data_IF_698578272289
#
_entry.id   IF_698578272289
#
_cell.length_a   1.000
_cell.length_b   1.000
_cell.length_c   1.000
_cell.angle_alpha   90.00
_cell.angle_beta   90.00
_cell.angle_gamma   90.00
#
_symmetry.space_group_name_H-M   'P 1'
#
loop_
_entity.id
_entity.type
_entity.pdbx_description
1 polymer ?
#
# COMPACT_ATOMS: atom_id res chain seq x y z
N UNK A 1 20.59 -13.40 2.74
CA UNK A 1 19.88 -12.31 1.60
C UNK A 1 17.90 -13.09 1.97
N UNK A 2 17.64 -12.32 2.15
CA UNK A 2 16.25 -12.42 2.69
C UNK A 2 15.45 -11.92 1.22
N UNK A 3 14.43 -13.35 0.93
CA UNK A 3 14.01 -12.90 -0.45
C UNK A 3 12.26 -12.68 0.41
N UNK A 4 11.80 -11.60 0.08
CA UNK A 4 10.18 -11.59 0.81
C UNK A 4 9.57 -12.12 -0.38
N UNK A 5 8.47 -13.17 0.14
CA UNK A 5 7.53 -13.60 -0.44
C UNK A 5 6.25 -13.38 -0.15
N UNK A 6 5.37 -13.11 -1.20
CA UNK A 6 4.44 -12.76 -0.83
C UNK A 6 3.24 -13.60 -0.40
N UNK A 7 2.49 -12.99 0.50
CA UNK A 7 1.76 -13.74 1.33
C UNK A 7 0.37 -13.67 1.13
N UNK A 8 -0.35 -14.36 1.67
CA UNK A 8 -2.11 -14.41 2.00
C UNK A 8 -1.50 -13.42 3.39
N UNK A 9 -2.67 -12.18 3.42
CA UNK A 9 -2.75 -11.60 4.74
C UNK A 9 -4.36 -11.42 4.59
N UNK A 10 -4.87 -11.19 6.14
CA UNK A 10 -6.25 -10.78 5.98
C UNK A 10 -6.41 -9.74 6.67
N UNK A 11 -6.95 -8.45 6.00
CA UNK A 11 -7.15 -7.31 6.53
C UNK A 11 -8.16 -6.76 6.34
N UNK A 12 -9.24 -6.47 7.22
CA UNK A 12 -10.60 -5.88 7.52
C UNK A 12 -10.30 -4.43 7.10
N UNK A 13 -10.96 -4.34 5.89
CA UNK A 13 -10.84 -2.49 5.40
C UNK A 13 -12.55 -2.31 5.30
N UNK A 14 -12.95 -0.77 5.19
CA UNK A 14 -13.93 -0.57 5.06
C UNK A 14 -14.05 -0.37 3.43
N UNK A 15 -15.52 -1.11 3.00
CA UNK A 15 -15.73 -1.06 1.69
C UNK A 15 -15.23 0.08 0.64
N UNK A 16 -15.37 0.96 1.54
CA UNK A 16 -15.42 2.39 0.62
C UNK A 16 -13.57 2.39 0.26
N UNK A 17 -13.08 2.17 0.87
CA UNK A 17 -11.53 1.91 0.94
C UNK A 17 -11.06 0.87 -0.01
N UNK A 18 -11.57 -0.26 0.10
CA UNK A 18 -11.37 -1.55 -0.95
C UNK A 18 -11.86 -0.91 -2.23
N UNK A 19 -12.83 -0.26 -2.09
CA UNK A 19 -13.36 0.44 -3.42
C UNK A 19 -12.09 1.55 -4.67
N UNK A 20 -12.04 2.23 -3.51
CA UNK A 20 -11.00 3.18 -3.85
C UNK A 20 -9.72 2.23 -4.19
N UNK A 21 -9.09 1.56 -3.52
CA UNK A 21 -7.84 0.69 -4.25
C UNK A 21 -8.24 0.05 -5.40
N UNK A 22 -9.45 -0.41 -5.42
CA UNK A 22 -9.48 -1.26 -6.76
C UNK A 22 -9.84 -0.32 -8.24
N UNK A 23 -10.36 0.73 -7.81
CA UNK A 23 -10.42 1.87 -9.09
C UNK A 23 -8.91 2.24 -9.30
N UNK A 24 -7.70 2.47 -8.12
CA UNK A 24 -7.00 3.15 -8.60
C UNK A 24 -6.09 2.05 -9.30
N UNK A 25 -6.13 0.94 -8.94
CA UNK A 25 -5.35 -0.32 -8.92
C UNK A 25 -5.82 -0.59 -10.66
N UNK A 26 -6.71 -0.89 -11.19
CA UNK A 26 -7.72 -0.53 -12.69
C UNK A 26 -7.44 0.78 -13.44
N UNK A 27 -6.98 1.98 -12.49
CA UNK A 27 -6.64 3.04 -13.34
C UNK A 27 -5.34 3.02 -13.44
N UNK A 28 -4.38 2.32 -13.26
CA UNK A 28 -3.26 2.03 -13.95
C UNK A 28 -2.58 1.20 -13.94
N UNK A 29 -3.45 0.47 -13.93
CA UNK A 29 -2.91 -1.27 -14.72
C UNK A 29 -2.57 -2.04 -14.36
N UNK A 30 -2.48 -2.00 -12.73
CA UNK A 30 -1.87 -2.89 -11.55
C UNK A 30 -2.83 -4.08 -11.04
N UNK A 31 -2.37 -5.00 -10.80
CA UNK A 31 -3.03 -5.65 -10.08
C UNK A 31 -3.66 -5.08 -8.07
N UNK A 32 -4.59 -5.52 -7.58
CA UNK A 32 -4.99 -4.93 -6.36
C UNK A 32 -3.63 -4.67 -5.35
N UNK A 33 -3.16 -6.26 -5.26
CA UNK A 33 -1.64 -5.80 -4.77
C UNK A 33 -0.78 -5.34 -4.97
N UNK A 34 -0.68 -5.44 -6.06
CA UNK A 34 0.67 -4.08 -6.16
C UNK A 34 0.54 -2.91 -5.83
N UNK A 35 -1.08 -2.50 -5.81
CA UNK A 35 -1.52 -1.33 -6.04
C UNK A 35 -1.25 -0.80 -4.68
N UNK A 36 -1.75 -1.68 -3.49
CA UNK A 36 -1.38 -1.70 -2.36
C UNK A 36 -0.14 -1.21 -2.00
N UNK A 37 0.37 -2.25 -2.18
CA UNK A 37 2.37 -2.48 -1.74
C UNK A 37 2.75 -1.09 -1.81
N UNK A 38 2.39 -0.21 -3.31
CA UNK A 38 2.90 0.77 -3.43
C UNK A 38 2.39 1.75 -2.80
N UNK A 39 1.30 1.81 -2.76
CA UNK A 39 0.63 2.78 -0.99
C UNK A 39 1.06 3.05 -0.15
N UNK A 40 1.42 1.44 0.38
CA UNK A 40 1.84 1.17 1.50
C UNK A 40 3.47 1.32 2.16
N UNK A 41 4.28 1.55 1.13
CA UNK A 41 5.49 1.86 0.70
C UNK A 41 5.18 3.52 0.76
N UNK A 42 4.72 3.66 0.07
CA UNK A 42 4.54 5.56 -0.19
C UNK A 42 4.66 6.11 1.18
N UNK A 43 3.20 5.72 1.72
CA UNK A 43 2.80 6.06 3.19
C UNK A 43 4.15 5.69 4.34
N UNK A 44 4.50 4.90 4.41
CA UNK A 44 5.86 4.65 4.80
C UNK A 44 6.86 5.32 4.87
N UNK A 45 7.31 5.73 3.61
CA UNK A 45 8.60 6.60 3.55
C UNK A 45 7.88 8.13 3.43
N UNK A 46 6.94 8.34 3.52
CA UNK A 46 6.55 9.88 3.91
C UNK A 46 6.12 9.89 5.26
N UNK A 47 6.01 8.96 5.89
CA UNK A 47 5.97 9.02 7.65
C UNK A 47 7.18 9.48 8.09
N UNK A 48 7.80 8.68 7.52
CA UNK A 48 9.99 8.24 8.27
C UNK A 48 9.94 9.42 7.37
N UNK A 49 9.75 10.46 6.52
CA UNK A 49 10.31 11.31 6.11
C UNK A 49 9.91 12.50 7.18
N UNK A 50 8.66 13.00 7.57
CA UNK A 50 7.88 13.55 7.94
C UNK A 50 8.71 13.62 10.01
N UNK A 51 8.71 12.14 9.99
CA UNK A 51 9.93 12.04 11.46
C UNK A 51 11.51 12.67 11.75
N UNK A 52 11.50 12.70 10.13
CA UNK A 52 12.73 12.61 10.28
C UNK A 52 13.37 14.28 10.66
N UNK A 53 11.78 15.24 10.03
CA UNK A 53 12.18 16.75 9.81
C UNK A 53 11.53 16.90 11.14
N UNK A 54 11.29 16.19 12.10
CA UNK A 54 10.04 16.70 13.42
C UNK A 54 11.29 16.97 14.46
N UNK A 55 11.62 18.15 15.03
CA UNK A 55 12.46 18.57 15.92
C UNK A 55 11.68 18.06 17.31
#
# INVERSE_FOLDING_TARGET
MNEEVRRTTAIKLRPSIVRKARIGAASTDKTLGEWLEEAIEEKAAREEREKAQKK
#
